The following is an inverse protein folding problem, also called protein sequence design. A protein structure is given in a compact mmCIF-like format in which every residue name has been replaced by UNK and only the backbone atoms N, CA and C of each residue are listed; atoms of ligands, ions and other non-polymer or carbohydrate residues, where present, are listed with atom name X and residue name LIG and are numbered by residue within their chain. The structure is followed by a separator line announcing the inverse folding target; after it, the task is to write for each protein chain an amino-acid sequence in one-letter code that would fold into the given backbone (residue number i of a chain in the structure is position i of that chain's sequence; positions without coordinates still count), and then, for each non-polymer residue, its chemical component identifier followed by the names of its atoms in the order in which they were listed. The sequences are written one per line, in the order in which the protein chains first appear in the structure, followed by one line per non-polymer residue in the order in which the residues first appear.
data_IF_130604367609
#
_entry.id   IF_130604367609
#
_cell.length_a   1.000
_cell.length_b   1.000
_cell.length_c   1.000
_cell.angle_alpha   90.00
_cell.angle_beta   90.00
_cell.angle_gamma   90.00
#
_symmetry.space_group_name_H-M   'P 1'
#
loop_
_entity.id
_entity.type
_entity.pdbx_description
1 polymer ?
#
# COMPACT_ATOMS: atom_id res chain seq x y z
N UNK A 1 -28.85 -7.32 39.83
CA UNK A 1 -28.22 -7.21 41.24
C UNK A 1 -27.97 -5.73 41.00
N UNK A 2 -27.50 -5.05 42.52
CA UNK A 2 -27.94 -3.74 42.87
C UNK A 2 -27.17 -2.51 41.98
N UNK A 3 -27.64 -1.63 41.22
CA UNK A 3 -26.74 -0.58 40.52
C UNK A 3 -25.77 0.45 41.28
N UNK A 4 -26.43 0.13 42.86
CA UNK A 4 -26.36 1.00 43.95
C UNK A 4 -24.69 0.30 44.22
N UNK A 5 -23.86 -0.30 44.20
CA UNK A 5 -22.68 -0.93 44.49
C UNK A 5 -21.43 -0.42 43.25
N UNK A 6 -21.60 -0.30 42.36
CA UNK A 6 -20.44 0.52 41.22
C UNK A 6 -20.81 1.81 41.42
N UNK A 7 -22.01 2.65 42.13
CA UNK A 7 -22.23 3.90 42.12
C UNK A 7 -21.69 4.51 43.54
N UNK A 8 -21.51 3.21 44.26
CA UNK A 8 -20.93 3.24 45.96
C UNK A 8 -19.22 3.19 45.82
N UNK A 9 -18.90 2.52 45.24
CA UNK A 9 -17.10 2.27 44.85
C UNK A 9 -17.06 3.41 44.04
N UNK A 10 -17.47 4.19 43.13
CA UNK A 10 -17.08 5.30 42.04
C UNK A 10 -17.26 6.31 42.73
N UNK A 11 -18.42 6.72 44.10
CA UNK A 11 -18.33 7.73 44.96
C UNK A 11 -16.85 7.40 46.21
N UNK A 12 -16.74 6.48 46.87
CA UNK A 12 -15.74 6.23 47.54
C UNK A 12 -14.27 6.59 46.82
N UNK A 13 -14.17 6.29 45.54
CA UNK A 13 -13.11 6.46 44.76
C UNK A 13 -13.08 8.44 44.67
N UNK A 14 -13.91 8.59 44.32
CA UNK A 14 -14.20 10.25 44.70
C UNK A 14 -13.42 11.30 46.07
N UNK A 15 -13.95 10.04 47.27
CA UNK A 15 -14.22 10.66 48.05
C UNK A 15 -12.58 10.48 48.28
N UNK A 16 -11.40 9.67 47.71
CA UNK A 16 -10.34 9.78 47.86
C UNK A 16 -9.16 8.68 48.32
N UNK A 17 -10.14 7.93 48.23
CA UNK A 17 -10.16 6.54 48.91
C UNK A 17 -9.13 5.75 47.35
N UNK A 18 -7.91 5.63 47.48
CA UNK A 18 -6.64 5.19 46.81
C UNK A 18 -6.68 3.56 46.29
N UNK A 19 -6.55 2.69 45.43
CA UNK A 19 -6.87 1.38 44.85
C UNK A 19 -7.64 0.96 44.67
N UNK A 20 -9.20 1.72 44.64
CA UNK A 20 -10.16 1.16 44.17
C UNK A 20 -10.34 1.33 43.00
N UNK A 21 -9.28 1.41 41.86
CA UNK A 21 -9.42 1.94 40.44
C UNK A 21 -9.55 0.03 39.92
N UNK A 22 -9.00 -0.71 40.13
CA UNK A 22 -8.99 -2.27 40.07
C UNK A 22 -9.63 -2.55 40.25
N UNK A 23 -10.54 -2.78 41.01
CA UNK A 23 -11.81 -3.42 41.75
C UNK A 23 -13.10 -2.67 40.94
N UNK A 24 -13.23 -1.31 40.54
CA UNK A 24 -13.92 -0.83 39.37
C UNK A 24 -14.08 -1.45 38.10
N UNK A 25 -12.62 -1.76 37.66
CA UNK A 25 -12.39 -2.17 36.70
C UNK A 25 -13.05 -3.46 36.33
N UNK A 26 -12.53 -4.61 37.21
CA UNK A 26 -13.23 -5.84 37.13
C UNK A 26 -14.19 -5.75 37.66
N UNK A 27 -14.99 -5.33 38.32
CA UNK A 27 -16.55 -5.10 38.53
C UNK A 27 -17.50 -4.69 37.00
N UNK A 28 -16.60 -3.33 36.45
CA UNK A 28 -17.02 -3.23 35.02
C UNK A 28 -16.89 -4.47 33.88
N UNK A 29 -15.96 -5.07 34.31
CA UNK A 29 -15.78 -6.26 33.12
C UNK A 29 -16.81 -7.32 33.52
N UNK A 30 -16.84 -7.95 34.28
CA UNK A 30 -17.72 -8.86 35.02
C UNK A 30 -19.15 -8.32 34.33
N UNK A 31 -19.80 -7.04 34.85
CA UNK A 31 -21.19 -6.83 34.60
C UNK A 31 -21.36 -6.55 33.07
N UNK A 32 -20.05 -6.07 32.41
CA UNK A 32 -20.49 -6.11 30.45
C UNK A 32 -20.07 -7.60 30.01
N UNK A 33 -19.85 -8.46 30.68
CA UNK A 33 -19.82 -9.78 30.04
C UNK A 33 -20.79 -10.59 30.79
N UNK A 34 -21.39 -10.35 31.86
CA UNK A 34 -22.56 -11.13 32.13
C UNK A 34 -23.79 -10.24 31.68
N UNK A 35 -23.57 -9.21 30.90
CA UNK A 35 -24.83 -8.89 30.08
C UNK A 35 -24.60 -7.80 28.61
N UNK A 36 -24.03 -8.20 27.72
CA UNK A 36 -23.33 -7.88 26.90
C UNK A 36 -23.93 -6.67 26.22
N UNK A 37 -25.72 -7.02 25.84
CA UNK A 37 -26.61 -6.25 25.13
C UNK A 37 -27.03 -5.19 26.00
N UNK A 38 -26.62 -4.95 27.03
CA UNK A 38 -27.47 -4.04 27.39
C UNK A 38 -26.52 -2.69 27.32
N UNK A 39 -25.18 -2.92 26.98
CA UNK A 39 -24.26 -2.06 26.14
C UNK A 39 -23.94 -2.11 25.24
N UNK A 40 -24.69 -2.53 24.24
CA UNK A 40 -24.58 -2.80 23.14
C UNK A 40 -24.04 -3.53 22.57
N UNK A 41 -23.10 -4.68 22.65
CA UNK A 41 -22.68 -5.45 22.44
C UNK A 41 -23.50 -6.86 21.61
N UNK A 42 -23.18 -7.03 20.84
CA UNK A 42 -23.62 -8.41 20.19
C UNK A 42 -23.59 -10.02 20.66
N UNK A 43 -22.13 -9.92 20.98
CA UNK A 43 -21.56 -11.35 21.56
C UNK A 43 -20.16 -11.05 22.80
N UNK A 44 -19.72 -12.01 23.51
CA UNK A 44 -19.00 -11.81 23.98
C UNK A 44 -17.52 -11.16 23.30
N UNK A 45 -17.14 -11.72 22.16
CA UNK A 45 -16.33 -11.59 21.56
C UNK A 45 -16.35 -10.17 21.39
N UNK A 46 -17.27 -9.12 20.70
CA UNK A 46 -17.36 -7.98 20.43
C UNK A 46 -16.59 -6.89 22.08
N UNK A 47 -17.58 -7.61 23.44
CA UNK A 47 -16.71 -6.99 24.32
C UNK A 47 -15.31 -7.53 24.83
N UNK A 48 -14.59 -8.47 24.25
CA UNK A 48 -13.55 -8.68 24.42
C UNK A 48 -12.52 -7.94 23.76
N UNK A 49 -13.07 -7.24 22.14
CA UNK A 49 -12.32 -6.48 21.13
C UNK A 49 -12.55 -5.06 21.85
N UNK A 50 -13.96 -4.66 22.33
CA UNK A 50 -13.48 -3.32 23.18
C UNK A 50 -12.28 -3.18 24.35
N UNK A 51 -12.43 -4.45 25.76
CA UNK A 51 -11.16 -4.11 26.32
C UNK A 51 -10.40 -4.45 25.60
N UNK A 52 -9.64 -5.34 24.79
CA UNK A 52 -8.59 -4.70 23.86
C UNK A 52 -7.98 -3.66 23.94
N UNK A 53 -9.13 -3.16 22.94
CA UNK A 53 -8.66 -1.38 22.40
C UNK A 53 -8.64 -0.21 23.00
N UNK A 54 -9.57 -0.37 24.52
CA UNK A 54 -10.18 0.60 24.81
C UNK A 54 -9.84 0.73 25.98
N UNK A 55 -9.28 -0.65 27.03
CA UNK A 55 -9.33 -0.37 28.36
C UNK A 55 -8.80 0.44 29.31
N UNK A 56 -7.74 1.50 28.38
CA UNK A 56 -7.06 2.61 28.88
C UNK A 56 -8.22 3.66 29.52
N UNK A 57 -8.99 3.72 28.44
CA UNK A 57 -10.14 4.22 28.56
C UNK A 57 -11.07 4.00 29.24
N UNK A 58 -11.44 2.72 29.27
CA UNK A 58 -12.73 2.38 30.20
C UNK A 58 -12.38 2.37 31.52
N UNK A 59 -11.01 2.24 31.95
CA UNK A 59 -10.14 2.19 33.67
C UNK A 59 -10.05 3.78 33.61
N UNK A 60 -10.26 5.09 33.20
CA UNK A 60 -10.25 6.01 33.36
C UNK A 60 -11.70 6.55 33.20
N UNK A 61 -12.59 6.01 33.22
CA UNK A 61 -13.84 6.49 33.28
C UNK A 61 -14.38 6.80 34.53
N UNK A 62 -14.28 6.14 35.35
CA UNK A 62 -14.54 6.25 36.89
C UNK A 62 -14.08 7.94 37.32
N UNK A 63 -12.77 8.12 36.65
CA UNK A 63 -11.70 9.20 37.06
C UNK A 63 -12.63 10.67 36.47
N UNK A 64 -13.22 10.39 35.29
CA UNK A 64 -13.70 11.33 33.94
C UNK A 64 -15.49 11.56 34.40
N UNK A 65 -16.08 10.47 35.57
CA UNK A 65 -17.36 10.77 35.75
C UNK A 65 -17.61 12.21 36.31
N UNK A 66 -18.38 12.75 35.97
CA UNK A 66 -18.96 14.12 36.50
C UNK A 66 -20.52 13.75 37.05
N UNK A 67 -21.15 13.60 38.31
CA UNK A 67 -22.14 13.67 38.33
C UNK A 67 -23.23 15.19 38.11
N UNK A 68 -23.95 14.73 36.79
CA UNK A 68 -24.83 15.61 36.08
C UNK A 68 -26.32 14.97 36.41
N UNK A 69 -26.70 14.44 37.49
CA UNK A 69 -27.80 13.84 38.10
C UNK A 69 -28.27 12.74 37.51
N UNK A 70 -27.29 11.76 36.39
CA UNK A 70 -27.30 10.93 36.38
C UNK A 70 -26.03 10.01 36.37
N UNK A 71 -26.61 8.84 37.62
CA UNK A 71 -25.41 7.49 38.24
C UNK A 71 -24.57 7.11 37.35
N UNK A 72 -23.34 6.86 38.06
CA UNK A 72 -22.46 6.24 36.97
C UNK A 72 -22.93 5.27 35.86
N UNK A 73 -23.05 4.30 36.22
CA UNK A 73 -23.59 3.02 35.83
C UNK A 73 -24.33 3.25 34.28
N UNK A 74 -24.91 4.83 34.10
CA UNK A 74 -26.04 5.35 32.96
C UNK A 74 -25.10 6.11 31.62
N UNK A 75 -23.81 6.60 32.82
CA UNK A 75 -22.16 7.31 32.11
C UNK A 75 -21.60 6.22 31.17
N UNK A 76 -21.67 4.89 31.82
CA UNK A 76 -20.77 4.00 31.57
C UNK A 76 -21.75 3.41 30.37
N UNK A 77 -23.14 3.20 30.76
CA UNK A 77 -23.67 2.34 29.45
C UNK A 77 -23.76 2.98 27.76
N UNK A 78 -23.95 4.23 28.26
CA UNK A 78 -23.60 5.27 27.07
C UNK A 78 -21.63 5.03 26.76
N UNK A 79 -21.10 5.48 27.62
CA UNK A 79 -20.09 5.52 27.03
C UNK A 79 -19.53 4.22 26.12
N UNK A 80 -19.67 2.76 26.63
CA UNK A 80 -19.62 1.53 26.24
C UNK A 80 -20.70 1.17 24.97
N UNK A 81 -21.42 1.49 25.14
CA UNK A 81 -22.76 1.90 23.47
C UNK A 81 -21.96 2.83 22.49
N UNK A 82 -21.23 3.83 22.99
CA UNK A 82 -20.71 4.40 21.97
C UNK A 82 -19.29 3.91 21.47
N UNK A 83 -18.63 3.37 22.35
CA UNK A 83 -17.39 2.23 22.11
C UNK A 83 -17.54 1.08 20.76
N UNK A 84 -18.57 0.46 21.45
CA UNK A 84 -19.24 -1.14 21.08
C UNK A 84 -19.80 -0.55 18.75
N UNK A 85 -20.28 0.96 19.37
CA UNK A 85 -20.93 1.34 17.73
C UNK A 85 -19.81 1.82 16.81
N UNK A 86 -18.83 2.27 17.56
CA UNK A 86 -17.35 2.27 16.92
C UNK A 86 -16.91 1.21 16.41
N UNK A 87 -16.25 0.42 17.10
CA UNK A 87 -16.06 -1.22 16.82
C UNK A 87 -16.85 -1.67 15.69
N UNK A 88 -17.90 -1.97 15.70
CA UNK A 88 -18.78 -2.06 14.72
C UNK A 88 -19.07 -1.79 13.42
N UNK A 89 -18.67 -0.10 13.58
CA UNK A 89 -18.03 0.17 12.57
C UNK A 89 -17.27 0.29 11.52
N UNK A 90 -16.23 0.22 12.48
CA UNK A 90 -14.53 -0.87 11.66
C UNK A 90 -14.36 -1.90 11.08
N UNK A 91 -15.13 -2.66 11.84
CA UNK A 91 -15.72 -4.24 11.55
C UNK A 91 -16.40 -4.46 10.47
N UNK A 92 -17.83 -3.74 9.93
CA UNK A 92 -18.27 -3.65 8.63
C UNK A 92 -17.36 -3.07 7.81
N UNK A 93 -16.39 -1.69 8.40
CA UNK A 93 -15.54 -1.38 6.96
C UNK A 93 -14.78 -2.69 6.62
N UNK A 94 -14.06 -2.97 7.64
CA UNK A 94 -13.07 -4.10 7.13
C UNK A 94 -13.25 -5.21 6.32
N UNK A 95 -14.55 -5.80 6.62
CA UNK A 95 -15.65 -7.23 5.82
C UNK A 95 -16.04 -6.50 4.82
N UNK A 96 -16.32 -5.35 4.85
CA UNK A 96 -16.36 -4.21 2.96
C UNK A 96 -14.73 -4.72 2.07
N UNK A 97 -13.89 -3.94 3.17
CA UNK A 97 -12.91 -3.91 2.03
C UNK A 97 -11.99 -5.33 2.10
N UNK A 98 -11.99 -6.59 3.09
CA UNK A 98 -12.31 -7.62 2.52
C UNK A 98 -12.40 -8.62 1.91
N UNK A 99 -14.07 -8.00 1.21
CA UNK A 99 -14.67 -8.76 0.56
C UNK A 99 -14.33 -8.06 -1.07
N UNK A 100 -14.18 -7.01 -0.68
CA UNK A 100 -13.31 -6.15 -2.09
C UNK A 100 -12.36 -6.88 -2.65
N UNK A 101 -11.30 -7.09 -1.80
CA UNK A 101 -9.80 -7.62 -2.67
C UNK A 101 -10.08 -9.17 -2.74
N UNK A 102 -10.86 -9.96 -1.88
CA UNK A 102 -12.20 -11.46 -2.18
C UNK A 102 -12.46 -11.29 -3.81
N UNK A 103 -12.87 -10.49 -3.97
CA UNK A 103 -13.82 -10.53 -5.39
C UNK A 103 -12.76 -10.26 -6.49
N UNK A 104 -11.89 -9.58 -6.49
CA UNK A 104 -10.97 -9.22 -7.38
C UNK A 104 -10.18 -10.10 -7.40
N UNK A 105 -9.89 -10.68 -6.40
CA UNK A 105 -9.19 -12.31 -6.98
C UNK A 105 -9.62 -13.38 -7.13
N UNK A 106 -10.75 -13.32 -7.10
CA UNK A 106 -12.10 -14.26 -8.00
C UNK A 106 -11.91 -13.65 -9.38
N UNK A 107 -12.20 -13.12 -9.42
CA UNK A 107 -11.90 -12.24 -10.89
C UNK A 107 -10.66 -12.68 -11.75
N UNK A 108 -9.65 -12.54 -10.98
CA UNK A 108 -8.42 -12.88 -11.51
C UNK A 108 -7.92 -14.73 -11.55
N UNK A 109 -9.12 -15.41 -10.99
CA UNK A 109 -8.73 -16.80 -10.97
C UNK A 109 -10.14 -17.10 -12.10
N UNK A 110 -10.85 -16.46 -12.37
CA UNK A 110 -11.87 -16.65 -13.52
C UNK A 110 -10.90 -17.15 -14.69
N UNK A 111 -11.30 -18.00 -15.55
CA UNK A 111 -11.01 -18.75 -17.02
C UNK A 111 -11.37 -17.63 -18.00
N UNK A 112 -11.91 -17.29 -17.83
CA UNK A 112 -12.29 -16.08 -19.07
C UNK A 112 -12.08 -14.34 -18.37
N UNK A 113 -11.63 -14.70 -17.85
CA UNK A 113 -10.33 -13.32 -17.38
C UNK A 113 -9.39 -13.32 -17.78
N UNK A 114 -8.98 -14.76 -17.89
CA UNK A 114 -7.27 -15.05 -17.61
C UNK A 114 -7.31 -15.27 -19.47
N UNK A 115 -8.06 -15.55 -20.33
CA UNK A 115 -7.95 -15.02 -21.78
C UNK A 115 -7.91 -13.82 -21.98
N UNK A 116 -8.12 -12.87 -21.27
CA UNK A 116 -8.09 -11.75 -21.63
C UNK A 116 -6.69 -10.46 -21.00
N UNK A 117 -5.50 -11.82 -20.31
CA UNK A 117 -4.14 -10.66 -20.11
C UNK A 117 -3.45 -11.47 -20.28
N UNK A 118 -3.29 -12.06 -21.48
CA UNK A 118 -2.36 -12.63 -22.06
C UNK A 118 -1.58 -11.65 -22.95
N UNK A 119 -0.89 -11.12 -22.84
CA UNK A 119 0.27 -10.55 -23.68
C UNK A 119 1.06 -11.55 -24.20
N UNK A 120 0.50 -12.46 -25.09
CA UNK A 120 1.56 -13.44 -26.21
C UNK A 120 2.58 -12.94 -26.60
N UNK A 121 3.24 -12.08 -26.33
CA UNK A 121 4.66 -11.46 -26.95
C UNK A 121 5.81 -12.42 -26.37
N UNK A 122 5.35 -13.71 -27.35
CA UNK A 122 6.50 -13.79 -27.66
C UNK A 122 7.04 -13.52 -28.48
N UNK A 123 8.24 -12.80 -28.25
CA UNK A 123 9.04 -11.41 -28.98
C UNK A 123 9.77 -12.49 -30.06
N UNK A 124 9.37 -12.83 -30.98
CA UNK A 124 10.00 -13.76 -32.10
C UNK A 124 11.67 -13.11 -32.23
N UNK A 125 12.56 -13.22 -31.82
CA UNK A 125 13.83 -12.94 -32.13
C UNK A 125 14.29 -12.85 -33.48
N UNK A 126 13.71 -11.90 -34.24
CA UNK A 126 14.40 -11.82 -35.53
C UNK A 126 15.53 -11.29 -35.50
N UNK A 127 16.78 -11.75 -36.05
CA UNK A 127 18.22 -11.95 -35.96
C UNK A 127 18.55 -10.88 -37.25
N UNK A 128 18.05 -9.30 -36.85
CA UNK A 128 18.79 -8.46 -37.73
C UNK A 128 19.93 -8.34 -37.00
N UNK A 129 21.32 -9.26 -37.91
CA UNK A 129 22.43 -8.95 -37.17
C UNK A 129 22.89 -7.57 -37.74
N UNK A 130 23.16 -6.54 -36.89
CA UNK A 130 24.14 -5.64 -36.48
C UNK A 130 24.80 -6.18 -35.00
N UNK A 131 25.85 -7.16 -35.59
CA UNK A 131 26.29 -8.09 -34.90
C UNK A 131 27.31 -7.00 -33.57
N UNK A 132 26.72 -7.48 -32.24
CA UNK A 132 27.14 -6.95 -31.01
C UNK A 132 28.74 -7.07 -31.21
N UNK A 133 29.97 -6.35 -30.20
CA UNK A 133 30.73 -6.99 -30.42
C UNK A 133 31.33 -8.70 -29.44
N UNK A 134 32.08 -8.96 -29.91
CA UNK A 134 32.26 -10.24 -29.49
C UNK A 134 32.73 -10.21 -27.57
N UNK A 135 32.36 -11.12 -26.57
CA UNK A 135 32.73 -10.79 -25.75
C UNK A 135 33.98 -10.64 -25.34
N UNK A 136 34.91 -11.13 -26.42
CA UNK A 136 36.60 -11.17 -25.82
C UNK A 136 37.00 -9.88 -26.96
N UNK A 137 36.22 -9.47 -27.37
CA UNK A 137 36.76 -8.26 -28.43
C UNK A 137 37.30 -7.37 -27.18
N UNK A 138 38.84 -6.98 -27.48
CA UNK A 138 39.32 -5.50 -26.38
C UNK A 138 39.67 -4.76 -27.25
N UNK A 139 39.01 -4.51 -28.41
CA UNK A 139 39.22 -3.27 -29.45
C UNK A 139 38.48 -1.99 -28.92
N UNK A 140 39.32 -0.82 -29.03
CA UNK A 140 38.61 0.29 -28.57
C UNK A 140 37.03 0.90 -28.79
N UNK A 141 36.78 -0.20 -30.15
CA UNK A 141 35.41 -0.38 -30.39
C UNK A 141 34.43 -1.01 -29.56
N UNK A 142 34.91 -2.12 -29.10
CA UNK A 142 34.20 -3.16 -28.03
C UNK A 142 34.23 -2.41 -26.83
N UNK A 143 35.51 -1.70 -25.79
CA UNK A 143 35.35 -1.34 -24.92
C UNK A 143 34.57 0.01 -24.57
N UNK A 144 34.01 0.92 -26.02
CA UNK A 144 33.66 1.79 -25.88
C UNK A 144 32.26 1.78 -26.11
N UNK A 145 31.37 0.40 -26.46
CA UNK A 145 30.26 -0.39 -26.43
C UNK A 145 29.82 -1.02 -24.87
N UNK A 146 30.80 -1.39 -24.90
CA UNK A 146 30.61 -1.77 -23.15
C UNK A 146 30.13 -0.69 -22.21
N UNK A 147 31.17 0.31 -22.21
CA UNK A 147 30.49 1.29 -21.53
C UNK A 147 29.31 2.04 -21.79
N UNK A 148 28.92 1.83 -22.77
CA UNK A 148 27.32 2.70 -23.52
C UNK A 148 26.68 1.73 -22.79
N UNK A 149 26.92 0.04 -22.60
CA UNK A 149 25.61 -0.67 -22.52
C UNK A 149 25.63 -0.56 -21.04
N UNK A 150 26.47 -0.31 -19.97
CA UNK A 150 26.49 -0.12 -18.66
C UNK A 150 25.90 1.26 -18.52
N UNK A 151 25.95 2.45 -19.05
CA UNK A 151 24.92 3.34 -18.91
C UNK A 151 23.40 2.95 -18.99
N UNK A 152 23.21 2.02 -20.04
CA UNK A 152 21.80 1.32 -20.38
C UNK A 152 21.60 1.10 -19.03
N UNK A 153 22.24 0.01 -18.76
CA UNK A 153 22.25 -1.01 -17.59
C UNK A 153 21.52 -0.23 -16.44
N UNK A 154 22.62 0.61 -15.86
CA UNK A 154 22.17 1.22 -14.60
C UNK A 154 20.95 2.44 -15.03
N UNK A 155 20.89 2.87 -16.17
CA UNK A 155 19.57 3.80 -16.83
C UNK A 155 18.14 2.87 -16.27
N UNK A 156 18.42 1.34 -16.44
CA UNK A 156 17.34 0.59 -16.67
C UNK A 156 17.24 -0.34 -14.99
N UNK A 157 18.14 0.03 -13.92
CA UNK A 157 18.06 -0.31 -12.64
C UNK A 157 17.05 -0.80 -12.15
N UNK A 158 15.76 -0.10 -12.00
CA UNK A 158 14.89 -0.21 -11.44
C UNK A 158 13.52 -1.15 -12.46
N UNK A 159 14.06 -1.35 -13.53
CA UNK A 159 13.58 -2.34 -14.67
C UNK A 159 13.36 -3.35 -14.35
N UNK A 160 15.23 -3.72 -14.98
CA UNK A 160 15.78 -5.14 -14.95
C UNK A 160 15.98 -5.91 -13.52
N UNK A 161 15.89 -6.91 -13.19
CA UNK A 161 16.14 -7.92 -11.90
C UNK A 161 17.41 -8.35 -12.65
N UNK A 162 18.33 -9.14 -10.89
CA UNK A 162 19.40 -9.37 -10.76
C UNK A 162 20.08 -10.44 -11.81
N UNK A 163 19.13 -11.36 -12.45
CA UNK A 163 18.94 -12.22 -12.92
C UNK A 163 18.86 -11.65 -15.16
N UNK A 164 18.59 -11.10 -15.15
CA UNK A 164 18.50 -10.30 -16.35
C UNK A 164 20.00 -9.20 -16.49
N UNK A 165 20.31 -9.51 -15.45
CA UNK A 165 21.58 -8.21 -15.29
C UNK A 165 23.07 -9.28 -15.86
N UNK A 166 22.36 -10.45 -14.58
CA UNK A 166 23.78 -10.99 -15.25
C UNK A 166 23.78 -11.77 -16.53
N UNK A 167 22.40 -12.13 -17.11
CA UNK A 167 22.50 -12.38 -18.67
C UNK A 167 22.91 -11.55 -19.49
N UNK A 168 22.81 -9.93 -19.47
CA UNK A 168 23.68 -9.11 -20.11
C UNK A 168 24.94 -8.54 -20.26
N UNK A 169 25.33 -8.76 -18.49
CA UNK A 169 27.13 -8.85 -18.28
C UNK A 169 27.32 -10.28 -19.30
N UNK A 170 26.92 -11.24 -19.13
CA UNK A 170 27.70 -12.54 -19.75
C UNK A 170 27.71 -11.85 -21.37
N UNK A 171 26.34 -11.73 -21.88
CA UNK A 171 26.18 -11.34 -23.67
C UNK A 171 27.29 -10.39 -23.78
N UNK A 172 27.36 -9.38 -23.29
CA UNK A 172 27.81 -8.05 -23.80
C UNK A 172 29.71 -8.04 -23.14
N UNK A 173 29.46 -9.31 -22.38
CA UNK A 173 30.91 -9.12 -21.49
C UNK A 173 31.47 -7.87 -20.55
N UNK A 174 30.57 -7.59 -19.95
CA UNK A 174 30.69 -6.72 -18.52
C UNK A 174 31.28 -7.54 -17.25
N UNK A 175 31.86 -7.61 -16.89
CA UNK A 175 32.36 -8.04 -15.43
C UNK A 175 30.91 -8.32 -14.43
N UNK A 176 30.33 -9.01 -14.32
CA UNK A 176 29.26 -9.38 -13.73
C UNK A 176 29.30 -8.72 -12.14
N UNK A 177 29.93 -8.78 -10.91
CA UNK A 177 30.44 -8.06 -10.20
C UNK A 177 29.94 -7.03 -9.78
N UNK A 178 30.75 -6.06 -10.25
CA UNK A 178 30.72 -4.61 -11.11
C UNK A 178 29.88 -4.23 -11.68
N UNK A 179 29.16 -5.34 -12.47
CA UNK A 179 27.56 -4.50 -12.78
C UNK A 179 26.41 -4.48 -11.93
N UNK A 180 26.52 -5.80 -11.18
CA UNK A 180 25.26 -6.00 -9.88
C UNK A 180 25.90 -4.93 -8.76
N UNK A 181 26.96 -4.73 -8.35
CA UNK A 181 27.45 -3.97 -7.31
C UNK A 181 27.13 -2.41 -8.12
N UNK A 182 26.83 -1.94 -8.94
CA UNK A 182 26.43 -0.55 -9.74
C UNK A 182 25.35 -0.70 -9.39
N UNK A 183 24.28 -1.57 -10.15
CA UNK A 183 22.54 -1.75 -9.82
C UNK A 183 22.49 -1.69 -8.68
N UNK A 184 22.81 -2.17 -7.47
CA UNK A 184 22.39 -2.23 -6.07
C UNK A 184 22.97 -0.57 -5.62
N UNK A 185 24.03 0.11 -6.05
CA UNK A 185 23.85 0.93 -5.34
C UNK A 185 22.81 2.26 -6.15
N UNK A 186 22.58 2.10 -7.59
CA UNK A 186 21.62 2.80 -8.19
C UNK A 186 20.18 2.83 -7.74
N UNK A 187 20.15 1.33 -7.35
CA UNK A 187 18.72 0.94 -6.31
C UNK A 187 18.60 1.95 -5.50
N UNK A 188 19.88 1.56 -4.41
CA UNK A 188 19.68 1.94 -3.06
C UNK A 188 19.61 3.47 -3.10
N UNK A 189 20.51 4.12 -3.60
CA UNK A 189 20.34 5.91 -3.94
C UNK A 189 18.86 6.72 -4.32
N UNK A 190 18.16 5.87 -4.95
CA UNK A 190 16.85 5.91 -4.60
C UNK A 190 16.63 7.39 -6.10
N UNK A 191 17.94 7.06 -6.89
CA UNK A 191 18.01 7.41 -8.24
C UNK A 191 16.56 6.71 -8.76
N UNK A 192 15.60 7.65 -9.38
CA UNK A 192 14.69 7.13 -10.67
C UNK A 192 13.30 6.95 -9.50
N UNK A 193 12.69 7.92 -8.91
CA UNK A 193 11.27 7.78 -8.39
C UNK A 193 10.37 6.90 -7.91
N UNK A 194 11.48 5.79 -7.49
CA UNK A 194 10.76 4.36 -6.23
C UNK A 194 9.87 5.27 -6.00
N UNK A 195 10.33 5.78 -4.78
CA UNK A 195 9.29 6.34 -3.39
C UNK A 195 8.16 7.16 -3.83
N UNK A 196 8.17 8.10 -4.86
CA UNK A 196 7.30 8.44 -5.30
C UNK A 196 6.52 7.97 -6.10
N UNK A 197 6.64 7.08 -6.79
CA UNK A 197 5.75 6.54 -8.07
C UNK A 197 5.04 4.95 -6.68
N UNK A 198 5.77 4.58 -5.66
CA UNK A 198 5.17 3.83 -4.82
C UNK A 198 4.37 4.25 -3.86
N UNK A 199 4.78 5.50 -3.29
CA UNK A 199 3.51 6.28 -2.82
C UNK A 199 2.43 7.00 -3.48
N UNK A 200 2.19 6.94 -5.22
CA UNK A 200 1.08 7.11 -5.97
C UNK A 200 0.59 5.64 -6.04
N UNK A 201 0.79 4.59 -6.34
CA UNK A 201 1.08 3.44 -6.23
C UNK A 201 -0.28 3.06 -4.81
N UNK A 202 0.10 3.05 -3.96
CA UNK A 202 -0.21 3.03 -2.96
C UNK A 202 -1.36 3.92 -2.71
N UNK A 203 -1.36 4.88 -2.91
CA UNK A 203 -2.41 6.03 -3.36
C UNK A 203 -3.28 5.55 -4.62
N UNK A 204 -3.65 5.20 -5.51
CA UNK A 204 -4.00 4.50 -6.29
C UNK A 204 -4.81 3.21 -5.93
N UNK A 205 -4.03 2.33 -4.88
CA UNK A 205 -4.89 1.47 -4.46
C UNK A 205 -5.75 1.49 -3.53
N UNK A 206 -5.04 2.48 -2.54
CA UNK A 206 -6.23 3.17 -1.24
C UNK A 206 -7.64 3.65 -1.96
N UNK A 207 -7.21 4.40 -2.89
CA UNK A 207 -8.80 4.86 -3.66
C UNK A 207 -9.51 3.91 -3.94
N UNK A 208 -8.95 2.96 -4.70
CA UNK A 208 -9.54 1.55 -5.24
C UNK A 208 -10.25 0.68 -4.37
N UNK A 209 -9.26 0.47 -2.67
CA UNK A 209 -10.16 0.04 -1.78
C UNK A 209 -11.19 0.77 -1.27
N UNK A 210 -11.23 2.05 -1.28
CA UNK A 210 -12.71 2.78 -0.10
C UNK A 210 -13.07 2.42 -1.60
N UNK A 211 -13.41 3.14 -2.74
CA UNK A 211 -14.54 2.89 -3.87
C UNK A 211 -15.00 1.69 -3.87
N UNK A 212 -14.72 0.50 -3.90
CA UNK A 212 -14.78 -1.19 -3.98
C UNK A 212 -15.54 -1.49 -2.73
N UNK A 213 -15.35 -0.93 -1.30
CA UNK A 213 -16.25 -0.81 -0.19
C UNK A 213 -17.40 -0.07 -0.10
N UNK A 214 -16.92 0.82 -0.39
CA UNK A 214 -18.34 2.25 -0.79
C UNK A 214 -18.99 1.04 -1.75
N UNK A 215 -18.71 1.33 -2.79
CA UNK A 215 -19.65 0.44 -3.82
C UNK A 215 -20.60 -0.65 -2.84
N UNK A 216 -20.16 -1.85 -2.29
CA UNK A 216 -19.89 -2.41 -1.87
C UNK A 216 -21.26 -2.20 -0.22
N UNK A 217 -21.03 -1.26 0.57
CA UNK A 217 -21.76 -0.23 1.24
C UNK A 217 -23.17 -0.15 0.02
N UNK A 218 -23.07 0.67 -0.96
CA UNK A 218 -23.99 0.87 -1.57
C UNK A 218 -25.19 0.32 -2.17
N UNK A 219 -24.77 -1.09 -2.38
CA UNK A 219 -25.55 -2.43 -2.81
C UNK A 219 -26.37 -2.90 -2.01
N UNK A 220 -26.53 -2.32 -0.47
CA UNK A 220 -27.08 -2.57 0.69
C UNK A 220 -27.51 -2.02 1.24
N UNK A 221 -27.59 -0.43 1.34
CA UNK A 221 -27.78 0.71 1.57
C UNK A 221 -29.61 1.50 1.13
N UNK A 222 -30.34 1.23 2.13
CA UNK A 222 -31.88 1.61 1.82
C UNK A 222 -31.74 3.42 1.46
N UNK A 223 -31.71 4.06 3.23
CA UNK A 223 -31.70 5.09 3.27
C UNK A 223 -31.35 6.35 1.99
N UNK A 224 -32.07 7.36 0.99
CA UNK A 224 -31.74 8.05 0.46
C UNK A 224 -30.50 8.74 0.37
N UNK A 225 -30.27 9.45 1.67
CA UNK A 225 -29.18 10.44 1.76
C UNK A 225 -27.57 9.77 2.16
N UNK A 226 -27.94 8.76 2.70
CA UNK A 226 -26.63 7.88 2.90
C UNK A 226 -25.73 7.35 1.22
N UNK A 227 -26.91 6.84 0.35
CA UNK A 227 -26.71 6.73 -0.85
C UNK A 227 -26.27 7.58 -1.72
N UNK A 228 -26.73 8.89 -1.36
CA UNK A 228 -26.36 9.78 -2.06
C UNK A 228 -25.25 10.36 -1.32
N UNK A 229 -24.67 10.24 -0.34
CA UNK A 229 -22.63 10.60 0.13
C UNK A 229 -22.48 9.63 -0.37
N UNK A 230 -22.72 8.29 0.11
CA UNK A 230 -21.60 6.86 -0.46
C UNK A 230 -21.49 6.88 -2.28
N UNK A 231 -22.16 7.75 -3.19
CA UNK A 231 -21.99 7.53 -4.49
C UNK A 231 -21.15 9.12 -5.32
N UNK A 232 -21.74 10.00 -4.04
CA UNK A 232 -20.61 11.53 -3.87
C UNK A 232 -19.16 10.83 -3.15
N UNK A 233 -19.04 9.85 -2.43
CA UNK A 233 -17.54 9.39 -2.25
C UNK A 233 -17.01 8.38 -3.16
N UNK A 234 -17.56 7.65 -4.17
CA UNK A 234 -17.50 6.91 -4.71
C UNK A 234 -16.75 7.65 -5.53
N UNK A 235 -17.43 8.73 -6.63
CA UNK A 235 -16.79 9.52 -7.53
C UNK A 235 -15.74 10.37 -7.24
N UNK A 236 -15.51 10.85 -5.62
CA UNK A 236 -14.66 11.66 -5.08
C UNK A 236 -13.45 10.48 -5.54
N UNK A 237 -13.32 8.95 -5.06
CA UNK A 237 -12.28 8.04 -5.03
C UNK A 237 -12.10 7.59 -6.32
N UNK A 238 -12.80 7.41 -7.21
CA UNK A 238 -12.96 7.86 -8.83
C UNK A 238 -11.43 8.52 -9.44
N UNK A 239 -11.56 10.06 -9.10
CA UNK A 239 -10.84 11.06 -9.08
C UNK A 239 -9.87 10.98 -8.65
N UNK A 240 -9.67 10.21 -7.55
CA UNK A 240 -8.06 10.38 -7.38
C UNK A 240 -7.44 9.15 -8.06
N UNK A 241 -8.29 7.93 -7.71
CA UNK A 241 -7.64 7.03 -8.83
C UNK A 241 -7.18 7.32 -10.18
N UNK A 242 -8.14 7.85 -11.22
CA UNK A 242 -7.23 8.31 -12.27
C UNK A 242 -6.60 9.01 -12.15
N UNK A 243 -6.32 10.27 -11.64
CA UNK A 243 -5.62 11.11 -11.39
C UNK A 243 -3.80 10.23 -10.89
N UNK A 244 -4.01 9.15 -10.16
CA UNK A 244 -2.86 8.43 -9.80
C UNK A 244 -2.69 7.49 -10.84
N UNK A 245 -3.32 6.98 -11.79
CA UNK A 245 -2.88 6.28 -12.85
C UNK A 245 -2.35 7.23 -13.74
N UNK A 246 -2.53 8.05 -14.15
CA UNK A 246 -2.36 9.05 -15.08
C UNK A 246 -0.37 9.73 -14.19
N UNK A 247 -0.27 10.08 -13.23
CA UNK A 247 0.69 10.24 -12.69
C UNK A 247 1.79 8.93 -12.66
N UNK A 248 1.33 7.76 -12.90
CA UNK A 248 2.09 6.74 -12.87
C UNK A 248 2.62 6.32 -13.90
N UNK A 249 1.63 6.88 -14.99
CA UNK A 249 1.87 5.85 -16.42
C UNK A 249 2.75 7.29 -16.88
N UNK A 250 3.03 8.34 -16.70
CA UNK A 250 3.55 9.86 -16.88
C UNK A 250 5.07 9.45 -16.15
N UNK A 251 4.76 8.25 -14.87
CA UNK A 251 6.60 8.13 -14.49
C UNK A 251 7.44 7.53 -14.83
N UNK A 252 8.52 8.05 -15.57
CA UNK A 252 9.66 7.03 -16.25
C UNK A 252 9.84 6.41 -14.91
N UNK A 253 10.34 4.76 -14.92
CA UNK A 253 10.71 3.85 -14.25
C UNK A 253 12.26 4.18 -14.07
N UNK A 254 12.73 4.68 -15.47
CA UNK A 254 14.42 4.85 -15.89
C UNK A 254 15.14 6.14 -14.35
N UNK A 255 15.99 5.80 -14.19
CA UNK A 255 17.13 6.65 -14.14
C UNK A 255 17.39 7.54 -15.28
N UNK A 256 17.45 8.96 -14.62
CA UNK A 256 17.68 10.11 -15.33
C UNK A 256 19.31 9.84 -15.66
N UNK A 257 19.66 10.84 -16.54
CA UNK A 257 21.13 10.48 -17.05
C UNK A 257 22.18 11.45 -16.54
N UNK A 258 21.70 12.31 -15.80
CA UNK A 258 22.53 13.17 -14.40
C UNK A 258 22.66 12.22 -13.44
N UNK A 259 21.50 11.83 -12.87
CA UNK A 259 21.80 10.59 -12.27
C UNK A 259 22.72 9.48 -12.51
N UNK A 260 22.77 8.75 -13.93
CA UNK A 260 24.09 7.48 -14.10
C UNK A 260 24.80 8.76 -14.19
N UNK A 261 25.40 9.86 -14.63
CA UNK A 261 27.14 10.56 -14.34
C UNK A 261 27.05 10.49 -13.07
N UNK A 262 26.60 11.49 -12.39
CA UNK A 262 26.43 10.89 -10.95
C UNK A 262 27.07 9.70 -10.07
N UNK A 263 26.52 9.02 -10.53
CA UNK A 263 26.48 7.30 -9.86
C UNK A 263 28.05 6.74 -10.21
N UNK A 264 28.57 7.19 -11.65
CA UNK A 264 29.33 6.35 -12.55
C UNK A 264 30.69 7.76 -12.16
N UNK A 265 30.57 8.65 -11.55
CA UNK A 265 31.50 9.60 -11.61
C UNK A 265 31.93 10.28 -13.10
N UNK A 266 31.14 10.81 -14.20
CA UNK A 266 31.84 10.44 -15.34
C UNK A 266 30.85 12.37 -15.77
N UNK A 267 31.05 12.86 -16.82
CA UNK A 267 30.26 13.48 -17.21
C UNK A 267 29.22 13.44 -17.90
N UNK A 268 28.03 14.40 -17.25
CA UNK A 268 26.48 13.81 -17.99
C UNK A 268 26.83 13.66 -19.54
N UNK A 269 27.47 14.54 -20.45
CA UNK A 269 27.18 14.66 -21.34
C UNK A 269 28.06 13.44 -22.20
N UNK A 270 29.21 12.72 -21.29
CA UNK A 270 29.57 11.30 -22.07
C UNK A 270 28.42 10.13 -21.73
N UNK A 271 27.20 10.46 -21.30
CA UNK A 271 26.27 9.48 -20.69
C UNK A 271 25.33 9.68 -21.91
N UNK A 272 25.02 11.48 -22.00
CA UNK A 272 24.09 11.77 -23.37
C UNK A 272 24.23 11.13 -24.74
N UNK A 273 25.88 11.51 -24.93
CA UNK A 273 26.25 11.30 -26.21
C UNK A 273 26.27 9.65 -26.13
N UNK A 274 26.51 8.47 -25.03
CA UNK A 274 27.02 7.15 -24.86
C UNK A 274 25.35 6.29 -25.66
N UNK A 275 24.47 7.16 -25.24
CA UNK A 275 23.13 6.28 -24.82
C UNK A 275 22.77 6.95 -26.28
N UNK A 276 22.68 7.74 -26.51
CA UNK A 276 22.41 8.45 -28.09
C UNK A 276 23.01 7.97 -29.48
N UNK A 277 24.55 7.26 -28.94
CA UNK A 277 24.90 5.97 -30.00
C UNK A 277 24.47 5.23 -30.06
N UNK A 278 24.01 4.37 -28.66
CA UNK A 278 23.63 3.40 -28.81
C UNK A 278 22.09 3.38 -29.67
N UNK A 279 21.18 4.25 -28.83
CA UNK A 279 19.96 4.67 -29.41
C UNK A 279 19.75 4.57 -31.02
N UNK A 280 20.46 5.09 -31.57
CA UNK A 280 20.84 5.55 -33.54
C UNK A 280 21.09 4.41 -33.83
N UNK A 281 22.10 3.43 -33.39
CA UNK A 281 22.68 2.22 -33.92
C UNK A 281 21.51 1.25 -34.07
N UNK A 282 20.62 0.80 -32.95
CA UNK A 282 20.10 -0.11 -32.80
C UNK A 282 18.71 0.89 -33.16
N UNK A 283 18.36 1.80 -33.85
CA UNK A 283 16.64 2.44 -33.90
C UNK A 283 16.16 1.47 -35.15
N UNK A 284 16.32 0.19 -35.78
CA UNK A 284 15.67 -0.46 -36.38
C UNK A 284 15.24 -1.44 -35.27
N UNK A 285 15.75 -2.12 -34.06
CA UNK A 285 15.02 -2.62 -33.03
C UNK A 285 13.63 -1.96 -32.61
N UNK A 286 13.53 -1.05 -32.72
CA UNK A 286 12.34 0.36 -31.78
C UNK A 286 11.54 0.74 -33.08
N UNK A 287 11.57 0.30 -34.12
CA UNK A 287 10.96 1.03 -35.23
C UNK A 287 9.42 -0.33 -34.97
N UNK A 288 9.52 -1.59 -35.13
CA UNK A 288 9.15 -2.61 -35.16
C UNK A 288 7.72 -2.58 -34.05
N UNK A 289 8.28 -1.94 -32.96
CA UNK A 289 6.87 -2.01 -31.42
C UNK A 289 6.04 -1.07 -31.61
N UNK A 290 5.64 0.28 -32.72
CA UNK A 290 4.59 0.92 -32.93
C UNK A 290 3.82 0.91 -33.80
N UNK A 291 3.92 -0.20 -34.40
CA UNK A 291 2.68 -0.92 -35.51
C UNK A 291 2.24 -2.05 -35.10
N UNK A 292 1.99 -2.01 -33.51
CA UNK A 292 0.78 -2.92 -33.21
C UNK A 292 -0.03 -2.25 -31.94
#
# INVERSE_FOLDING_TARGET
MPNDELNALVDRKRQGEEGLGVLILERIAKDVYDRPGLYGFKSEDDVGEVFERYWTRIGGLADRYEDMGCGFQAFLVSSLRYMARSIRRKNAFRYDREETINEDAKALLDPESMLCRLPLTSVRHHRASSGFPRRDDLGQSATAFRRRMLFICVKCANVIDDGEAEGLAKAIGLDEDELLQTLTRARASGFGTRQRTESRRRGRDAAWLRMGAASRRLTREVDVETRRWLTASIEKDRGLYIRAVRLIARSSPMISNKAVAELLCIPKGTVDCGVGRIMRRYKALYRDQKDV
#
